data_IF_030798922497
#
_entry.id   IF_030798922497
#
_cell.length_a   1.000
_cell.length_b   1.000
_cell.length_c   1.000
_cell.angle_alpha   90.00
_cell.angle_beta   90.00
_cell.angle_gamma   90.00
#
_symmetry.space_group_name_H-M   'P 1'
#
loop_
_entity.id
_entity.type
_entity.pdbx_description
1 polymer ?
#
# COMPACT_ATOMS: atom_id res chain seq x y z
N UNK A 1 8.06 -34.87 17.78
CA UNK A 1 8.32 -34.48 18.37
C UNK A 1 9.48 -33.28 18.33
N UNK A 2 10.69 -33.09 17.27
CA UNK A 2 11.51 -32.47 16.63
C UNK A 2 10.53 -30.68 16.06
N UNK A 3 9.92 -31.58 15.40
CA UNK A 3 9.40 -30.33 14.39
C UNK A 3 8.30 -29.31 14.80
N UNK A 4 7.50 -29.61 15.90
CA UNK A 4 7.09 -28.89 17.21
C UNK A 4 7.71 -28.17 17.99
N UNK A 5 8.69 -28.30 18.04
CA UNK A 5 9.81 -27.41 18.78
C UNK A 5 10.58 -26.05 17.89
N UNK A 6 10.52 -26.43 16.84
CA UNK A 6 11.61 -26.05 16.22
C UNK A 6 10.23 -24.55 15.57
N UNK A 7 9.41 -25.07 15.04
CA UNK A 7 8.18 -24.12 14.90
C UNK A 7 7.86 -23.06 16.06
N UNK A 8 7.62 -23.58 17.41
CA UNK A 8 7.80 -23.07 17.89
C UNK A 8 8.68 -21.56 18.56
N UNK A 9 10.11 -22.53 18.46
CA UNK A 9 11.44 -21.39 18.24
C UNK A 9 11.43 -20.49 17.43
N UNK A 10 10.46 -20.85 16.28
CA UNK A 10 11.01 -19.87 15.19
C UNK A 10 9.75 -18.74 15.26
N UNK A 11 8.41 -18.78 15.44
CA UNK A 11 7.59 -18.41 15.75
C UNK A 11 7.90 -17.57 17.42
N UNK A 12 8.16 -18.00 18.09
CA UNK A 12 9.03 -16.95 19.36
C UNK A 12 9.90 -15.97 19.11
N UNK A 13 10.76 -16.32 18.00
CA UNK A 13 11.90 -15.56 17.52
C UNK A 13 11.64 -14.36 16.89
N UNK A 14 10.41 -14.78 15.62
CA UNK A 14 9.63 -13.95 15.10
C UNK A 14 8.71 -12.72 15.95
N UNK A 15 8.10 -13.08 17.27
CA UNK A 15 7.24 -12.49 17.79
C UNK A 15 8.23 -11.82 19.22
N UNK A 16 9.24 -11.97 19.13
CA UNK A 16 10.45 -10.97 19.14
C UNK A 16 11.26 -9.98 18.88
N UNK A 17 11.69 -10.33 17.66
CA UNK A 17 12.42 -9.68 16.76
C UNK A 17 11.81 -7.74 16.41
N UNK A 18 10.45 -7.93 16.76
CA UNK A 18 9.11 -6.83 16.07
C UNK A 18 9.59 -6.62 14.50
N UNK A 19 9.49 -8.16 13.99
CA UNK A 19 9.21 -8.31 12.29
C UNK A 19 7.87 -8.54 12.19
N UNK A 20 7.01 -9.17 13.23
CA UNK A 20 5.30 -9.26 12.92
C UNK A 20 4.46 -7.88 13.18
N UNK A 21 5.25 -6.94 13.75
CA UNK A 21 5.05 -5.78 13.70
C UNK A 21 5.17 -4.72 12.59
N UNK A 22 6.46 -5.16 11.93
CA UNK A 22 7.07 -4.71 10.81
C UNK A 22 6.77 -5.27 9.05
N UNK A 23 6.03 -6.61 9.41
CA UNK A 23 6.37 -7.67 8.39
C UNK A 23 5.73 -6.89 7.01
N UNK A 24 4.36 -6.66 7.42
CA UNK A 24 3.74 -5.44 6.37
C UNK A 24 4.33 -4.26 6.32
N UNK A 25 4.50 -3.56 7.27
CA UNK A 25 5.64 -1.91 7.12
C UNK A 25 6.89 -2.07 6.52
N UNK A 26 8.08 -2.86 6.59
CA UNK A 26 9.27 -3.14 5.79
C UNK A 26 8.96 -2.97 4.30
N UNK A 27 7.43 -3.73 4.07
CA UNK A 27 7.61 -4.26 2.74
C UNK A 27 7.14 -3.36 1.76
N UNK A 28 5.97 -2.20 2.87
CA UNK A 28 5.56 -1.14 2.22
C UNK A 28 6.34 -0.19 1.74
N UNK A 29 6.85 0.20 2.90
CA UNK A 29 8.58 0.95 2.81
C UNK A 29 9.35 0.75 2.12
N UNK A 30 9.53 -0.41 1.91
CA UNK A 30 10.76 -0.46 0.53
C UNK A 30 10.13 -0.06 -0.95
N UNK A 31 8.83 -1.01 -1.18
CA UNK A 31 7.92 -1.15 -2.28
C UNK A 31 7.50 0.78 -2.35
N UNK A 32 7.54 1.58 -1.32
CA UNK A 32 6.89 3.55 -1.18
C UNK A 32 8.82 3.97 -1.70
N UNK A 33 9.39 3.39 -0.86
CA UNK A 33 11.06 3.58 -1.45
C UNK A 33 11.11 3.69 -2.26
N UNK A 34 11.17 2.77 -3.24
CA UNK A 34 11.20 2.75 -4.85
C UNK A 34 10.42 3.39 -5.54
N UNK A 35 9.39 3.50 -5.22
CA UNK A 35 8.59 4.43 -6.07
C UNK A 35 9.22 5.69 -5.86
N UNK A 36 9.30 6.06 -4.49
CA UNK A 36 10.32 7.27 -4.60
C UNK A 36 11.35 7.59 -5.12
N UNK A 37 11.99 6.58 -5.13
CA UNK A 37 13.19 7.06 -6.16
C UNK A 37 13.06 6.73 -7.41
N UNK A 38 12.16 6.16 -7.79
CA UNK A 38 11.79 6.35 -9.41
C UNK A 38 11.35 7.47 -9.76
N UNK A 39 10.49 8.13 -8.91
CA UNK A 39 9.01 9.54 -9.60
C UNK A 39 9.78 10.52 -8.49
N UNK A 40 10.20 11.25 -7.32
CA UNK A 40 11.13 12.31 -6.83
C UNK A 40 9.60 12.74 -6.65
N UNK A 41 9.01 11.75 -5.72
CA UNK A 41 7.28 12.33 -4.94
C UNK A 41 7.83 12.70 -3.76
N UNK A 42 8.28 13.86 -3.63
CA UNK A 42 8.23 14.50 -2.29
C UNK A 42 6.92 15.14 -2.30
N UNK A 43 6.42 14.57 -0.72
CA UNK A 43 5.02 15.72 -0.58
C UNK A 43 3.86 14.87 -1.40
N UNK A 44 3.92 13.53 -2.49
CA UNK A 44 3.24 12.99 -3.71
C UNK A 44 1.46 12.07 -2.87
N UNK A 45 0.82 12.26 -3.27
CA UNK A 45 0.07 11.25 -2.39
C UNK A 45 -0.04 9.76 -2.47
N UNK A 46 -0.93 9.17 -1.64
CA UNK A 46 -1.37 7.87 -1.78
C UNK A 46 -2.26 7.42 -1.59
N UNK A 47 -2.98 6.87 -2.33
CA UNK A 47 -4.18 6.38 -1.82
C UNK A 47 -4.35 5.11 -0.99
N UNK A 48 -4.25 5.05 -0.35
CA UNK A 48 -5.45 4.46 0.96
C UNK A 48 -6.70 4.02 1.20
N UNK A 49 -7.13 2.53 1.66
CA UNK A 49 -8.35 2.46 2.17
C UNK A 49 -8.14 2.69 3.32
N UNK A 50 -9.39 3.72 3.94
CA UNK A 50 -9.75 4.43 4.86
C UNK A 50 -10.01 2.70 6.22
N UNK A 51 -10.39 1.82 6.25
CA UNK A 51 -10.54 0.74 7.25
C UNK A 51 -9.50 -0.07 7.22
N UNK A 52 -8.23 0.02 6.25
CA UNK A 52 -6.96 -0.98 6.66
C UNK A 52 -5.82 -0.49 6.68
N UNK A 53 -5.96 1.19 6.11
CA UNK A 53 -4.49 1.74 5.73
C UNK A 53 -3.57 2.32 6.72
N UNK A 54 -3.76 1.84 7.77
CA UNK A 54 -3.01 2.16 9.11
C UNK A 54 -1.08 1.46 8.54
N UNK A 55 -0.77 0.77 8.52
CA UNK A 55 0.39 0.49 8.08
C UNK A 55 1.25 0.92 7.32
N UNK A 56 -0.01 1.10 5.67
CA UNK A 56 0.43 1.82 4.80
C UNK A 56 0.80 3.13 4.89
N UNK A 57 -0.05 4.28 6.05
CA UNK A 57 -0.20 5.27 6.31
C UNK A 57 1.31 5.50 7.01
N UNK A 58 1.97 4.80 8.03
CA UNK A 58 2.78 4.52 8.40
C UNK A 58 4.31 4.67 7.19
N UNK A 59 4.21 3.66 6.43
CA UNK A 59 4.92 3.50 5.11
C UNK A 59 5.49 4.76 4.23
N UNK A 60 3.99 5.22 4.30
CA UNK A 60 4.25 6.78 3.45
C UNK A 60 4.77 8.41 3.93
N UNK A 61 4.51 8.05 5.39
CA UNK A 61 4.99 9.29 6.84
C UNK A 61 6.58 8.91 6.60
N UNK A 62 7.45 8.08 6.78
CA UNK A 62 8.80 7.41 6.46
C UNK A 62 9.20 7.57 5.30
N UNK A 63 8.01 8.17 4.18
CA UNK A 63 9.05 8.48 3.08
C UNK A 63 8.94 9.30 2.09
N UNK A 64 8.21 10.60 3.12
CA UNK A 64 7.87 11.66 2.70
C UNK A 64 6.72 11.71 1.69
N UNK A 65 5.50 10.81 1.86
CA UNK A 65 4.36 10.81 1.02
C UNK A 65 3.25 11.14 2.29
N UNK A 66 2.08 11.59 1.73
CA UNK A 66 1.09 12.33 1.71
C UNK A 66 -0.48 10.75 1.59
N UNK A 67 -0.74 10.42 2.59
CA UNK A 67 -1.95 9.98 3.04
C UNK A 67 -2.90 10.06 2.50
N UNK A 68 -3.90 9.65 1.36
CA UNK A 68 -5.10 9.98 1.47
C UNK A 68 -5.93 8.85 1.17
N UNK A 69 -6.87 9.29 2.11
CA UNK A 69 -7.84 7.92 2.53
C UNK A 69 -9.20 7.60 1.78
N UNK A 70 -9.33 6.73 1.14
CA UNK A 70 -10.41 6.56 0.28
C UNK A 70 -11.34 5.47 0.93
N UNK A 71 -12.80 5.51 0.70
CA UNK A 71 -13.92 5.11 1.46
C UNK A 71 -14.02 3.65 1.02
N UNK A 72 -14.83 2.65 1.81
CA UNK A 72 -15.24 1.26 1.57
C UNK A 72 -16.45 1.02 0.11
N UNK A 73 -16.28 -0.08 -0.12
CA UNK A 73 -17.62 -0.67 -0.85
C UNK A 73 -18.33 -1.15 0.18
N UNK A 74 -19.63 -0.87 0.91
CA UNK A 74 -20.03 -1.32 2.00
C UNK A 74 -20.26 -2.77 2.65
N UNK A 75 -20.39 -3.47 1.27
CA UNK A 75 -20.59 -5.22 1.33
C UNK A 75 -19.23 -6.09 1.44
N UNK A 76 -18.34 -5.76 0.61
CA UNK A 76 -16.90 -6.07 0.70
C UNK A 76 -15.82 -5.77 1.66
N UNK A 77 -16.29 -4.32 1.82
CA UNK A 77 -15.18 -3.95 3.05
C UNK A 77 -13.59 -3.44 2.34
N UNK A 78 -13.51 -3.72 1.13
CA UNK A 78 -12.85 -3.58 0.34
C UNK A 78 -12.72 -1.59 -0.19
N UNK A 79 -11.73 -1.22 -0.59
CA UNK A 79 -11.40 -0.10 -1.14
C UNK A 79 -12.52 0.59 -2.35
N UNK A 80 -13.43 1.11 -2.25
CA UNK A 80 -14.33 2.04 -2.92
C UNK A 80 -13.82 2.06 -4.80
N UNK A 81 -13.79 1.63 -5.73
CA UNK A 81 -12.77 2.07 -7.14
C UNK A 81 -13.45 3.11 -7.53
N UNK A 82 -14.65 3.45 -7.44
CA UNK A 82 -15.43 4.81 -7.55
C UNK A 82 -14.50 5.78 -7.38
N UNK A 83 -14.71 5.72 -5.95
CA UNK A 83 -14.02 7.13 -5.16
C UNK A 83 -12.13 7.32 -5.44
N UNK A 84 -11.41 5.83 -5.65
CA UNK A 84 -10.61 5.79 -5.64
C UNK A 84 -10.20 6.06 -7.12
N UNK A 85 -11.02 6.59 -8.21
CA UNK A 85 -10.93 6.94 -9.54
C UNK A 85 -10.92 8.58 -9.64
N UNK A 86 -11.89 9.19 -8.90
CA UNK A 86 -12.09 10.23 -8.23
C UNK A 86 -11.31 10.57 -7.55
N UNK A 87 -10.56 10.33 -6.40
CA UNK A 87 -9.48 10.91 -5.76
C UNK A 87 -8.19 11.24 -6.72
N UNK A 88 -7.82 10.36 -7.41
CA UNK A 88 -6.60 10.27 -8.37
C UNK A 88 -6.10 11.53 -8.84
N UNK A 89 -5.23 12.15 -8.60
CA UNK A 89 -4.80 13.19 -9.65
C UNK A 89 -3.97 13.13 -9.76
N UNK A 90 -3.13 14.07 -10.64
CA UNK A 90 -1.48 14.16 -11.02
C UNK A 90 -0.61 14.07 -9.82
N UNK A 91 -0.59 13.98 -8.28
CA UNK A 91 0.04 14.36 -7.74
C UNK A 91 -0.39 13.10 -6.89
N UNK A 92 -1.01 12.14 -7.29
CA UNK A 92 -1.09 10.58 -7.07
C UNK A 92 0.16 9.75 -7.53
N UNK A 93 0.83 9.42 -6.62
CA UNK A 93 2.11 8.35 -6.74
C UNK A 93 1.78 7.02 -6.59
N UNK A 94 0.92 6.56 -6.01
CA UNK A 94 0.60 5.28 -5.99
C UNK A 94 -0.84 4.68 -5.40
N UNK A 95 -1.08 3.75 -5.18
CA UNK A 95 -2.16 3.53 -4.48
C UNK A 95 -2.07 1.88 -3.91
N UNK A 96 -2.57 1.62 -2.59
CA UNK A 96 -2.48 0.96 -1.79
C UNK A 96 -3.44 -0.35 -1.64
N UNK A 97 -3.73 -1.02 -1.88
CA UNK A 97 -5.04 -1.53 -2.07
C UNK A 97 -4.98 -2.73 -1.18
N UNK A 98 -5.58 -2.98 -0.37
CA UNK A 98 -5.66 -4.06 1.02
C UNK A 98 -7.02 -5.37 0.69
N UNK A 99 -6.43 -6.31 0.51
CA UNK A 99 -7.20 -7.45 0.08
C UNK A 99 -8.06 -8.24 1.63
N UNK A 100 -8.49 -7.51 2.19
CA UNK A 100 -9.32 -6.55 3.75
C UNK A 100 -9.79 -8.50 4.27
N UNK A 101 -9.63 -9.36 4.88
CA UNK A 101 -10.21 -10.88 4.85
C UNK A 101 -9.76 -11.64 4.15
N UNK A 102 -8.84 -11.61 3.25
CA UNK A 102 -8.80 -12.68 2.16
C UNK A 102 -9.66 -12.41 1.29
N UNK A 103 -10.67 -11.22 1.26
CA UNK A 103 -11.31 -10.83 -0.07
C UNK A 103 -10.46 -10.24 -1.20
N UNK A 104 -10.44 -10.88 -2.99
CA UNK A 104 -9.79 -10.04 -3.66
C UNK A 104 -10.37 -8.71 -4.06
N UNK A 105 -9.69 -7.80 -3.98
CA UNK A 105 -10.14 -6.59 -4.60
C UNK A 105 -9.55 -6.37 -6.03
N UNK A 106 -10.47 -5.77 -6.90
CA UNK A 106 -10.16 -6.37 -8.46
C UNK A 106 -10.24 -4.48 -8.45
N UNK A 107 -9.00 -4.40 -9.23
CA UNK A 107 -8.45 -3.02 -10.03
C UNK A 107 -8.78 -3.16 -11.26
N UNK A 108 -9.95 -2.37 -11.80
CA UNK A 108 -10.23 -2.44 -13.10
C UNK A 108 -8.82 -2.05 -13.72
N UNK A 109 -8.74 -2.35 -15.34
CA UNK A 109 -7.82 -1.77 -15.93
C UNK A 109 -7.51 -0.12 -16.83
N UNK A 110 -8.81 0.32 -16.31
CA UNK A 110 -8.83 1.80 -16.25
C UNK A 110 -7.60 2.51 -15.19
N UNK A 111 -7.64 1.93 -14.28
CA UNK A 111 -7.12 2.53 -13.21
C UNK A 111 -5.32 1.88 -13.31
N UNK A 112 -5.41 1.21 -13.63
CA UNK A 112 -3.60 0.29 -14.25
C UNK A 112 -3.35 1.63 -15.26
N UNK A 113 -4.23 1.66 -16.48
CA UNK A 113 -3.68 2.75 -17.70
C UNK A 113 -3.24 4.14 -16.76
N UNK A 114 -4.06 4.90 -15.61
CA UNK A 114 -3.62 6.18 -15.27
C UNK A 114 -2.37 6.27 -14.50
N UNK A 115 -2.09 5.00 -13.82
CA UNK A 115 -0.71 5.00 -13.46
C UNK A 115 0.13 5.07 -14.79
N UNK A 116 0.29 4.46 -15.54
CA UNK A 116 1.07 4.01 -16.73
C UNK A 116 1.63 5.15 -17.86
N UNK A 117 0.84 6.15 -18.08
CA UNK A 117 0.45 6.97 -19.12
C UNK A 117 0.90 8.45 -18.79
N UNK A 118 0.92 8.56 -17.74
CA UNK A 118 1.59 10.29 -17.07
C UNK A 118 2.82 10.44 -17.04
N UNK A 119 4.19 8.92 -17.17
CA UNK A 119 5.32 9.42 -17.16
C UNK A 119 5.86 9.37 -19.08
N UNK A 120 5.16 9.65 -19.62
CA UNK A 120 5.54 9.80 -21.46
C UNK A 120 5.59 11.12 -21.49
N UNK A 121 5.52 12.54 -21.09
CA UNK A 121 5.39 14.04 -21.38
C UNK A 121 5.88 14.97 -20.63
N UNK A 122 7.34 15.24 -20.95
CA UNK A 122 7.95 16.61 -20.86
C UNK A 122 9.63 16.25 -21.24
N UNK A 123 9.93 15.98 -22.23
CA UNK A 123 11.15 16.26 -23.26
C UNK A 123 11.09 16.60 -24.66
N UNK A 124 10.32 18.34 -24.34
CA UNK A 124 10.70 19.22 -25.60
C UNK A 124 11.60 20.01 -25.22
#
# INVERSE_FOLDING_TARGET
MSYQVEIKQEVLSTLRSGWWLNGNKGALELALAAVVALTKPQGREVLLVANAGGYASGACWRNGLVPHFVDVEPHSHLMDIHAAVEAASSLTAAMVVTHLYGNVAVIPVSLDQTAGNRNRGSCE
#
